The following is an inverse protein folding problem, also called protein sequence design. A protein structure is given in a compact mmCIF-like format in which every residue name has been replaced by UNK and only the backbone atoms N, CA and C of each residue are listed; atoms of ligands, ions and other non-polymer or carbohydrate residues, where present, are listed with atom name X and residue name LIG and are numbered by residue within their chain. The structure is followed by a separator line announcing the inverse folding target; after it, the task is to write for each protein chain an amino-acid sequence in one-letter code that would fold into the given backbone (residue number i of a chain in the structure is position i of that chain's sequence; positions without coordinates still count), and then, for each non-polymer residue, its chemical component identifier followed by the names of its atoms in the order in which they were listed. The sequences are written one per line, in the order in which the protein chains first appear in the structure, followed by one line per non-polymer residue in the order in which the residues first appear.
data_IF_678303301825
#
_entry.id   IF_678303301825
#
_cell.length_a   1.000
_cell.length_b   1.000
_cell.length_c   1.000
_cell.angle_alpha   90.00
_cell.angle_beta   90.00
_cell.angle_gamma   90.00
#
_symmetry.space_group_name_H-M   'P 1'
#
loop_
_entity.id
_entity.type
_entity.pdbx_description
1 polymer ?
#
# COMPACT_ATOMS: atom_id res chain seq x y z
N UNK A 1 4.45 18.03 31.25
CA UNK A 1 3.13 18.07 31.13
C UNK A 1 1.78 17.35 29.93
N UNK A 2 1.29 16.03 29.97
CA UNK A 2 0.31 16.35 28.69
C UNK A 2 -0.61 16.39 29.25
N UNK A 3 -1.26 17.42 28.01
CA UNK A 3 -2.38 17.51 28.01
C UNK A 3 -2.78 17.41 26.50
N UNK A 4 -3.22 15.94 25.82
CA UNK A 4 -3.25 15.60 25.33
C UNK A 4 -5.09 14.81 25.70
N UNK A 5 -6.56 15.32 24.82
CA UNK A 5 -7.95 14.95 25.16
C UNK A 5 -7.47 13.60 23.90
N UNK A 6 -7.30 12.32 24.40
CA UNK A 6 -7.82 11.34 23.49
C UNK A 6 -9.53 11.24 23.93
N UNK A 7 -9.91 12.00 22.84
CA UNK A 7 -11.03 11.67 21.69
C UNK A 7 -11.33 10.67 20.84
N UNK A 8 -12.08 9.63 21.21
CA UNK A 8 -11.63 8.96 20.29
C UNK A 8 -11.98 9.11 18.62
N UNK A 9 -11.67 9.06 18.13
CA UNK A 9 -11.47 9.12 16.39
C UNK A 9 -12.91 8.50 16.19
N UNK A 10 -13.51 9.52 15.60
CA UNK A 10 -15.11 8.45 15.15
C UNK A 10 -14.98 7.83 14.03
N UNK A 11 -15.80 6.95 13.98
CA UNK A 11 -15.80 6.06 12.77
C UNK A 11 -16.21 6.78 11.58
N UNK A 12 -15.23 6.80 10.55
CA UNK A 12 -15.48 7.62 9.57
C UNK A 12 -16.65 6.67 8.85
N UNK A 13 -17.53 7.36 8.02
CA UNK A 13 -18.65 6.56 7.03
C UNK A 13 -18.26 5.75 6.67
N UNK A 14 -18.24 4.23 6.46
CA UNK A 14 -18.26 3.23 5.80
C UNK A 14 -19.04 3.09 4.35
N UNK A 15 -18.85 3.13 3.22
CA UNK A 15 -19.75 2.72 2.59
C UNK A 15 -20.03 1.06 2.69
N UNK A 16 -21.12 0.90 2.25
CA UNK A 16 -21.63 -0.61 2.41
C UNK A 16 -20.80 -1.50 0.67
N UNK A 17 -21.08 -2.65 1.12
CA UNK A 17 -20.02 -3.68 -0.37
C UNK A 17 -20.95 -3.08 -1.65
N UNK A 18 -21.98 -3.15 -1.59
CA UNK A 18 -23.22 -2.84 -3.19
C UNK A 18 -22.42 -0.98 -2.92
N UNK A 19 -22.57 -0.60 -2.46
CA UNK A 19 -21.90 1.02 -2.90
C UNK A 19 -20.70 0.93 -3.21
N UNK A 20 -19.23 0.14 -2.64
CA UNK A 20 -18.43 0.56 -3.24
C UNK A 20 -18.10 -0.53 -4.49
N UNK A 21 -19.59 -0.96 -4.60
CA UNK A 21 -19.58 -2.11 -5.97
C UNK A 21 -19.75 -0.64 -7.30
N UNK A 22 -20.94 0.09 -6.95
CA UNK A 22 -21.34 0.47 -7.90
C UNK A 22 -20.42 1.97 -8.35
N UNK A 23 -19.97 2.17 -7.20
CA UNK A 23 -19.42 3.47 -7.53
C UNK A 23 -17.72 3.25 -7.73
N UNK A 24 -17.10 1.72 -7.57
CA UNK A 24 -15.75 1.68 -8.28
C UNK A 24 -15.24 2.06 -9.89
N UNK A 25 -15.27 3.38 -9.99
CA UNK A 25 -15.14 3.72 -10.97
C UNK A 25 -14.05 3.21 -12.06
N UNK A 26 -13.01 2.21 -11.27
CA UNK A 26 -12.00 1.56 -11.53
C UNK A 26 -10.60 3.15 -11.32
N UNK A 27 -11.24 3.65 -11.08
CA UNK A 27 -10.42 4.88 -10.77
C UNK A 27 -9.79 5.16 -9.51
N UNK A 28 -8.23 4.58 -9.74
CA UNK A 28 -7.32 4.93 -8.12
C UNK A 28 -6.74 6.42 -8.06
N UNK A 29 -6.89 7.41 -9.10
CA UNK A 29 -6.46 8.64 -9.46
C UNK A 29 -7.62 9.25 -8.08
N UNK A 30 -8.11 8.87 -7.28
CA UNK A 30 -9.34 9.63 -6.18
C UNK A 30 -8.21 9.68 -5.12
N UNK A 31 -7.59 8.97 -4.92
CA UNK A 31 -6.10 8.67 -3.87
C UNK A 31 -4.99 9.55 -4.12
N UNK A 32 -5.12 10.73 -3.53
CA UNK A 32 -3.43 11.62 -3.79
C UNK A 32 -2.77 10.45 -2.71
N UNK A 33 -1.52 10.21 -3.74
CA UNK A 33 -0.90 9.80 -2.98
C UNK A 33 -0.18 10.79 -1.73
N UNK A 34 0.08 10.36 -0.75
CA UNK A 34 1.10 11.00 0.25
C UNK A 34 1.81 12.13 -0.09
N UNK A 35 2.21 13.59 0.25
CA UNK A 35 3.32 14.29 -0.33
C UNK A 35 4.32 13.63 0.76
N UNK A 36 4.87 12.93 -0.06
CA UNK A 36 6.73 12.34 0.20
C UNK A 36 7.29 13.65 0.01
N UNK A 37 7.95 13.74 1.40
CA UNK A 37 9.55 14.79 1.69
C UNK A 37 10.74 14.53 0.80
N UNK A 38 11.53 15.37 -0.05
CA UNK A 38 12.27 15.18 -1.09
C UNK A 38 13.46 13.76 -0.47
N UNK A 39 13.77 13.90 0.85
CA UNK A 39 14.51 12.92 1.31
C UNK A 39 13.83 11.38 1.28
N UNK A 40 12.35 11.26 1.69
CA UNK A 40 11.84 9.95 1.21
C UNK A 40 11.75 9.63 -0.16
N UNK A 41 11.30 10.59 -1.26
CA UNK A 41 11.59 10.22 -2.56
C UNK A 41 13.02 10.16 -3.03
N UNK A 42 13.56 10.85 -2.71
CA UNK A 42 15.39 10.47 -2.78
C UNK A 42 15.78 8.81 -2.29
N UNK A 43 15.29 8.39 -1.59
CA UNK A 43 15.49 7.20 -0.69
C UNK A 43 14.94 6.17 -1.44
N UNK A 44 13.18 6.39 -1.92
CA UNK A 44 12.40 5.85 -2.76
C UNK A 44 13.61 5.16 -4.17
N UNK A 45 13.45 5.99 -4.46
CA UNK A 45 14.32 6.16 -6.12
C UNK A 45 15.76 5.50 -5.84
N UNK A 46 16.67 5.58 -4.67
CA UNK A 46 17.93 4.44 -4.76
C UNK A 46 17.41 2.79 -4.27
N UNK A 47 16.50 2.62 -3.94
CA UNK A 47 16.05 1.34 -3.59
C UNK A 47 14.82 0.52 -4.65
N UNK A 48 14.22 1.67 -5.97
CA UNK A 48 14.08 0.95 -6.88
C UNK A 48 14.80 0.68 -7.94
N UNK A 49 14.93 -0.67 -8.05
CA UNK A 49 15.79 -1.30 -9.35
C UNK A 49 15.38 -0.25 -10.26
N UNK A 50 16.65 -0.22 -11.57
CA UNK A 50 16.56 0.41 -12.66
C UNK A 50 15.65 -0.36 -13.67
N UNK A 51 14.48 -0.61 -14.14
CA UNK A 51 13.67 -1.33 -14.68
C UNK A 51 14.30 -1.53 -16.30
N UNK A 52 14.82 -0.48 -16.73
CA UNK A 52 15.67 -0.35 -17.62
C UNK A 52 17.14 -1.52 -18.02
N UNK A 53 17.83 -1.34 -16.26
CA UNK A 53 19.36 -2.39 -16.38
C UNK A 53 18.31 -3.55 -16.42
N UNK A 54 17.36 -4.42 -17.14
CA UNK A 54 17.57 -5.98 -17.27
C UNK A 54 18.36 -6.71 -18.20
N UNK A 55 18.75 -6.96 -17.03
CA UNK A 55 19.30 -8.79 -16.95
C UNK A 55 17.98 -9.34 -16.59
N UNK A 56 16.67 -9.86 -17.29
CA UNK A 56 15.25 -9.75 -17.48
C UNK A 56 14.91 -10.87 -16.30
N UNK A 57 15.74 -10.93 -15.09
CA UNK A 57 15.22 -11.11 -14.10
C UNK A 57 14.03 -10.76 -13.33
N UNK A 58 13.00 -11.14 -13.47
CA UNK A 58 12.12 -10.61 -12.75
C UNK A 58 12.38 -10.78 -11.14
N UNK A 59 12.10 -10.02 -10.22
CA UNK A 59 12.50 -9.93 -8.71
C UNK A 59 11.92 -10.95 -8.41
N UNK A 60 13.26 -11.74 -7.95
CA UNK A 60 13.02 -12.90 -6.99
C UNK A 60 11.66 -12.97 -6.16
N UNK A 61 10.28 -13.49 -6.52
CA UNK A 61 9.55 -13.91 -5.39
C UNK A 61 9.82 -14.20 -3.78
N UNK A 62 9.84 -12.74 -2.93
CA UNK A 62 10.22 -13.36 -1.67
C UNK A 62 9.36 -14.88 -1.15
N UNK A 63 10.90 -15.40 -0.36
CA UNK A 63 10.25 -16.62 -0.31
C UNK A 63 10.06 -15.96 1.50
N UNK A 64 8.52 -17.10 1.69
CA UNK A 64 7.43 -17.11 2.41
C UNK A 64 8.31 -17.28 4.07
N UNK A 65 8.12 -16.67 5.07
CA UNK A 65 8.84 -17.09 6.17
C UNK A 65 8.37 -18.86 6.42
N UNK A 66 9.53 -19.19 7.19
CA UNK A 66 9.45 -20.24 7.33
C UNK A 66 8.16 -20.59 8.82
N UNK A 67 6.80 -21.98 8.27
CA UNK A 67 5.74 -21.70 8.78
C UNK A 67 4.43 -20.68 8.19
N UNK A 68 5.12 -19.68 7.06
CA UNK A 68 3.55 -19.07 6.68
C UNK A 68 3.25 -19.71 5.35
N UNK A 69 2.82 -21.31 5.30
CA UNK A 69 2.00 -22.11 4.17
C UNK A 69 0.97 -21.62 3.56
N UNK A 70 0.92 -20.97 2.86
CA UNK A 70 -0.37 -20.87 2.21
C UNK A 70 -1.13 -22.36 1.93
N UNK A 71 -2.37 -22.35 1.99
CA UNK A 71 -3.77 -23.33 1.70
C UNK A 71 -3.37 -23.88 0.46
N UNK A 72 -3.39 -25.20 -0.08
CA UNK A 72 -3.66 -25.59 -1.48
C UNK A 72 -4.65 -24.57 -1.85
N UNK A 73 -4.73 -24.56 -2.95
CA UNK A 73 -5.61 -23.69 -4.05
C UNK A 73 -6.16 -25.14 -4.53
N UNK A 74 -7.17 -25.18 -4.03
CA UNK A 74 -8.15 -26.80 -4.11
C UNK A 74 -8.34 -26.93 -5.82
#
# INVERSE_FOLDING_TARGET
MPCGNDAPIPAAPRKTLLEWIEHDDGNTSEFPQPSCSAQAKALHARILPDPDNGKGEAPEPLQPPPGLRLAPLG
#
